data_IF_725124462265
#
_entry.id   IF_725124462265
#
_cell.length_a   1.000
_cell.length_b   1.000
_cell.length_c   1.000
_cell.angle_alpha   90.00
_cell.angle_beta   90.00
_cell.angle_gamma   90.00
#
_symmetry.space_group_name_H-M   'P 1'
#
loop_
_entity.id
_entity.type
_entity.pdbx_description
1 polymer ?
#
# COMPACT_ATOMS: atom_id res chain seq x y z
N UNK A 1 1.81 15.56 8.53
CA UNK A 1 2.85 14.76 8.12
C UNK A 1 2.66 13.06 7.85
N UNK A 2 3.38 12.86 6.36
CA UNK A 2 3.36 11.44 6.38
C UNK A 2 4.00 10.70 7.37
N UNK A 3 3.05 9.87 7.70
CA UNK A 3 3.45 8.44 8.61
C UNK A 3 4.02 7.28 7.65
N UNK A 4 5.01 6.70 8.40
CA UNK A 4 5.57 5.92 7.89
C UNK A 4 4.62 4.90 7.25
N UNK A 5 3.62 4.52 8.00
CA UNK A 5 2.50 3.67 6.90
C UNK A 5 2.15 4.42 5.58
N UNK A 6 2.25 5.10 5.67
CA UNK A 6 1.66 6.10 4.20
C UNK A 6 2.80 5.68 3.39
N UNK A 7 3.76 6.50 3.71
CA UNK A 7 5.13 6.33 3.07
C UNK A 7 4.92 4.65 2.00
N UNK A 8 4.80 3.13 3.04
CA UNK A 8 5.35 2.03 2.41
C UNK A 8 3.71 2.25 1.34
N UNK A 9 2.85 1.99 1.94
CA UNK A 9 1.81 2.59 1.43
C UNK A 9 1.66 2.90 -0.57
N UNK A 10 2.55 4.35 -0.24
CA UNK A 10 2.79 5.13 -1.40
C UNK A 10 3.80 4.27 -2.16
N UNK A 11 4.38 3.54 -1.69
CA UNK A 11 5.65 2.64 -2.93
C UNK A 11 5.02 1.33 -3.47
N UNK A 12 3.70 1.06 -2.75
CA UNK A 12 3.54 -0.31 -3.11
C UNK A 12 2.76 -0.67 -4.29
N UNK A 13 2.27 0.53 -5.45
CA UNK A 13 1.33 0.44 -6.25
C UNK A 13 2.66 0.36 -7.42
N UNK A 14 3.82 0.92 -7.32
CA UNK A 14 5.08 0.53 -8.01
C UNK A 14 5.55 -0.74 -7.88
N UNK A 15 5.65 -1.36 -6.79
CA UNK A 15 5.99 -2.43 -6.49
C UNK A 15 5.43 -3.57 -7.15
N UNK A 16 4.02 -3.36 -6.91
CA UNK A 16 3.62 -4.57 -7.81
C UNK A 16 3.21 -4.66 -9.15
N UNK A 17 3.39 -3.01 -9.50
CA UNK A 17 3.60 -2.96 -11.40
C UNK A 17 4.75 -3.36 -11.92
N UNK A 18 6.07 -3.33 -10.98
CA UNK A 18 6.59 -3.90 -11.46
C UNK A 18 7.34 -5.29 -11.31
N UNK A 19 6.31 -5.94 -10.66
CA UNK A 19 6.24 -7.79 -10.30
C UNK A 19 4.87 -8.08 -11.50
N UNK A 20 4.97 -7.07 -12.08
CA UNK A 20 3.19 -7.85 -12.91
C UNK A 20 1.77 -8.21 -12.41
N UNK A 21 1.93 -7.41 -11.15
CA UNK A 21 0.90 -7.67 -10.39
C UNK A 21 -0.23 -6.94 -10.90
N UNK A 22 -0.13 -5.83 -11.07
CA UNK A 22 -0.83 -4.66 -11.96
C UNK A 22 -0.44 -3.83 -13.33
N UNK A 23 -1.38 -3.55 -14.11
CA UNK A 23 -0.58 -3.42 -15.52
C UNK A 23 -0.59 -2.10 -15.57
N UNK A 24 -1.38 -0.83 -14.80
CA UNK A 24 -1.84 0.09 -14.44
C UNK A 24 -2.05 0.84 -12.79
N UNK A 25 -1.12 1.80 -12.68
CA UNK A 25 -1.57 2.24 -11.19
C UNK A 25 -3.39 2.38 -11.02
N UNK A 26 -4.14 2.72 -12.44
CA UNK A 26 -5.21 2.79 -11.99
C UNK A 26 -6.16 1.86 -11.25
N UNK A 27 -5.08 0.54 -12.09
CA UNK A 27 -6.16 -0.70 -10.83
C UNK A 27 -6.17 -0.99 -9.72
N UNK A 28 -4.63 -0.43 -8.89
CA UNK A 28 -4.84 -0.31 -7.36
C UNK A 28 -5.46 0.55 -6.79
N UNK A 29 -5.51 1.87 -7.94
CA UNK A 29 -6.52 3.01 -6.83
C UNK A 29 -8.47 2.12 -6.69
N UNK A 30 -8.67 1.70 -8.35
CA UNK A 30 -9.90 1.37 -8.14
C UNK A 30 -10.37 0.24 -7.12
N UNK A 31 -9.43 -0.93 -6.89
CA UNK A 31 -8.94 -1.78 -6.08
C UNK A 31 -9.26 -2.00 -4.53
N UNK A 32 -8.62 -0.68 -4.31
CA UNK A 32 -8.63 -0.33 -2.93
C UNK A 32 -9.79 0.84 -2.27
N UNK A 33 -10.37 1.21 -3.29
CA UNK A 33 -11.11 2.46 -3.18
C UNK A 33 -10.96 3.87 -2.82
N UNK A 34 -9.85 3.99 -3.38
CA UNK A 34 -9.46 5.41 -3.47
C UNK A 34 -9.34 6.44 -4.86
N UNK A 35 -9.75 7.32 -4.59
CA UNK A 35 -9.28 8.18 -6.08
C UNK A 35 -7.76 8.57 -6.24
N UNK A 36 -7.48 8.78 -6.74
CA UNK A 36 -5.62 9.24 -7.76
C UNK A 36 -5.88 10.82 -7.19
N UNK A 37 -6.79 11.23 -6.96
CA UNK A 37 -6.70 12.72 -6.45
C UNK A 37 -6.13 12.24 -4.89
N UNK A 38 -7.09 11.81 -3.88
CA UNK A 38 -6.86 11.72 -2.70
C UNK A 38 -5.80 11.12 -2.64
N UNK A 39 -4.55 10.00 -2.82
CA UNK A 39 -3.46 9.35 -3.11
C UNK A 39 -2.63 10.33 -3.52
N UNK A 40 -2.79 11.45 -4.60
CA UNK A 40 -1.77 12.17 -4.76
C UNK A 40 -1.81 13.45 -3.07
N UNK A 41 -2.83 13.43 -2.94
CA UNK A 41 -2.55 14.32 -1.92
C UNK A 41 -2.24 14.15 -0.41
N UNK A 42 -2.38 12.50 -0.02
CA UNK A 42 -1.69 12.13 0.88
C UNK A 42 -0.14 12.04 0.45
N UNK A 43 0.47 11.76 -1.09
CA UNK A 43 1.81 11.79 -1.45
C UNK A 43 2.14 13.29 -1.05
N UNK A 44 1.32 14.57 -1.35
CA UNK A 44 2.16 15.71 -0.86
C UNK A 44 1.43 16.37 0.48
N UNK A 45 1.08 15.68 0.81
CA UNK A 45 0.64 16.28 2.29
C UNK A 45 1.39 17.43 2.97
N UNK A 46 2.89 16.73 3.22
CA UNK A 46 4.21 17.43 3.99
C UNK A 46 4.09 18.99 3.21
N UNK A 47 3.60 19.18 2.03
CA UNK A 47 4.31 20.60 1.61
C UNK A 47 2.46 21.29 1.22
N UNK A 48 1.35 20.29 1.63
CA UNK A 48 -0.03 21.69 1.17
C UNK A 48 -0.37 21.51 2.52
N UNK A 49 0.05 21.54 3.39
CA UNK A 49 -0.76 21.49 4.85
C UNK A 49 -2.10 20.16 4.96
N UNK A 50 -2.42 19.74 4.25
CA UNK A 50 -3.25 19.00 4.22
C UNK A 50 -3.08 17.50 5.36
N UNK A 51 -3.78 17.25 6.18
CA UNK A 51 -3.78 16.25 7.20
C UNK A 51 -4.61 14.69 6.19
N UNK A 52 -4.26 14.05 5.10
CA UNK A 52 -4.30 13.04 4.53
C UNK A 52 -3.92 11.89 4.37
N UNK A 53 -4.45 10.70 5.03
CA UNK A 53 -3.73 9.71 5.20
C UNK A 53 -4.97 8.17 4.35
N UNK A 54 -4.41 7.13 4.91
CA UNK A 54 -5.15 6.05 3.77
C UNK A 54 -6.12 5.57 5.60
N UNK A 55 -7.27 5.16 4.79
CA UNK A 55 -8.46 4.55 5.72
C UNK A 55 -8.25 3.37 6.44
N UNK A 56 -8.48 2.75 7.86
CA UNK A 56 -8.47 1.77 8.04
C UNK A 56 -9.06 0.45 7.23
N UNK A 57 -9.71 0.67 6.33
CA UNK A 57 -10.69 0.21 5.53
C UNK A 57 -9.51 0.00 4.40
N UNK A 58 -9.27 0.89 3.66
CA UNK A 58 -8.24 1.09 2.52
C UNK A 58 -6.93 -0.05 2.94
N UNK A 59 -6.28 0.38 4.01
CA UNK A 59 -5.38 -0.43 4.79
C UNK A 59 -5.50 -2.43 4.28
N UNK A 60 -6.80 -2.53 5.01
CA UNK A 60 -7.70 -3.72 5.14
C UNK A 60 -7.68 -4.54 3.62
N UNK A 61 -8.42 -3.56 2.53
CA UNK A 61 -8.63 -3.68 1.32
C UNK A 61 -7.06 -4.24 0.66
N UNK A 62 -5.88 -3.58 1.20
CA UNK A 62 -4.91 -3.69 0.89
C UNK A 62 -4.10 -5.01 0.90
N UNK A 63 -4.08 -5.56 2.01
CA UNK A 63 -3.90 -6.55 2.61
C UNK A 63 -4.53 -7.99 1.74
N UNK A 64 -6.06 -7.79 1.89
CA UNK A 64 -6.73 -9.11 1.45
C UNK A 64 -6.20 -8.85 -0.36
N UNK A 65 -6.56 -7.98 -1.13
CA UNK A 65 -6.47 -8.29 -2.65
C UNK A 65 -5.64 -8.59 -2.92
N UNK A 66 -4.02 -7.85 -2.18
CA UNK A 66 -2.70 -8.03 -2.88
C UNK A 66 -1.98 -8.93 -1.84
N UNK A 67 -2.91 -9.88 -1.04
CA UNK A 67 -1.74 -10.64 -0.26
C UNK A 67 -0.93 -9.75 0.38
N UNK A 68 -0.83 -8.78 1.00
CA UNK A 68 0.25 -7.90 1.71
C UNK A 68 0.22 -8.46 3.19
N UNK A 69 1.12 -8.72 3.58
CA UNK A 69 1.68 -8.57 4.86
C UNK A 69 1.07 -7.37 5.68
N UNK A 70 0.51 -7.57 7.05
CA UNK A 70 0.11 -5.82 7.73
C UNK A 70 1.08 -5.50 8.22
N UNK A 71 2.07 -6.65 8.84
CA UNK A 71 3.68 -6.41 9.87
C UNK A 71 4.39 -5.93 8.87
N UNK A 72 4.59 -6.38 7.36
CA UNK A 72 4.89 -4.99 6.67
C UNK A 72 4.67 -3.54 6.30
N UNK A 73 3.18 -3.47 6.10
CA UNK A 73 2.38 -2.35 5.94
C UNK A 73 2.66 -1.64 7.81
N UNK A 74 2.51 -1.85 8.83
CA UNK A 74 3.32 -1.26 9.96
C UNK A 74 4.40 -1.51 10.43
N UNK A 75 5.66 -1.56 9.30
CA UNK A 75 6.97 -1.47 9.49
C UNK A 75 7.65 -2.43 10.82
N UNK A 76 7.10 -3.62 11.07
CA UNK A 76 7.05 -4.89 11.76
C UNK A 76 8.48 -5.41 10.93
N UNK A 77 8.12 -5.85 9.45
CA UNK A 77 8.64 -6.76 9.11
C UNK A 77 9.71 -6.15 7.48
N UNK A 78 10.48 -6.40 6.64
CA UNK A 78 10.86 -5.62 5.76
C UNK A 78 10.43 -6.31 4.49
N UNK A 79 9.73 -7.29 4.26
CA UNK A 79 9.36 -8.14 3.36
C UNK A 79 7.81 -8.19 3.40
N UNK A 80 7.18 -7.79 1.87
CA UNK A 80 5.63 -7.51 2.10
C UNK A 80 5.09 -8.54 1.63
N UNK A 81 5.81 -9.67 2.19
CA UNK A 81 4.99 -11.18 1.68
C UNK A 81 5.62 -11.78 2.71
N UNK A 82 4.77 -12.87 3.43
CA UNK A 82 5.34 -13.95 4.14
C UNK A 82 5.88 -15.00 3.15
N UNK A 83 7.76 -14.74 3.18
CA UNK A 83 7.93 -16.38 2.91
C UNK A 83 7.14 -17.32 3.47
N UNK A 84 6.57 -18.09 3.32
CA UNK A 84 5.71 -19.51 3.21
C UNK A 84 7.34 -19.89 2.48
N UNK A 85 8.45 -20.74 3.69
CA UNK A 85 9.25 -21.19 3.63
C UNK A 85 8.06 -22.77 3.59
N UNK A 86 8.28 -23.66 2.47
CA UNK A 86 7.59 -24.70 2.10
C UNK A 86 7.72 -25.69 3.52
N UNK A 87 6.57 -25.70 4.54
CA UNK A 87 6.55 -26.49 5.52
C UNK A 87 6.33 -28.00 4.23
N UNK A 88 7.72 -27.99 3.91
CA UNK A 88 7.11 -29.89 2.94
C UNK A 88 7.87 -30.81 4.30
N UNK A 89 6.88 -31.28 5.31
CA UNK A 89 7.29 -32.82 5.71
C UNK A 89 6.65 -33.66 4.90
#
# INVERSE_FOLDING_TARGET
MKTAIDERILSLPRYLKKNGEIKRLQEFYDEIGISKQRFNKIKKQDISGINAHFTVEQIHKIGIVYGIDFNWIFGVTDTPRQNTKSAQI
#
